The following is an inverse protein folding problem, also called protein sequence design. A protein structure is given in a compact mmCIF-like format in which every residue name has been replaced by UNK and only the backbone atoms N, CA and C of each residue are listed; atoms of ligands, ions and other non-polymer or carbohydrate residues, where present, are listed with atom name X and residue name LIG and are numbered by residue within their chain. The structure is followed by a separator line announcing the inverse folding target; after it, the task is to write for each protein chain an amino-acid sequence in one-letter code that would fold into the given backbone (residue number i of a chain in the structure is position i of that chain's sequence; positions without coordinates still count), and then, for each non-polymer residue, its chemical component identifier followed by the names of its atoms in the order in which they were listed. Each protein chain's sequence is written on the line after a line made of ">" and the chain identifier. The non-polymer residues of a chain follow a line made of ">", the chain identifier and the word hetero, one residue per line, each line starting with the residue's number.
data_IF_398648757775
#
_entry.id   IF_398648757775
#
_cell.length_a   1.000
_cell.length_b   1.000
_cell.length_c   1.000
_cell.angle_alpha   90.00
_cell.angle_beta   90.00
_cell.angle_gamma   90.00
#
_symmetry.space_group_name_H-M   'P 1'
#
loop_
_entity.id
_entity.type
_entity.pdbx_description
1 polymer ?
#
# COMPACT_ATOMS: atom_id res chain seq x y z
N UNK A 1 2.49 -10.58 -69.41
CA UNK A 1 0.98 -10.57 -68.81
C UNK A 1 0.80 -10.73 -67.36
N UNK A 2 0.77 -12.11 -67.18
CA UNK A 2 0.28 -13.13 -66.29
C UNK A 2 1.41 -12.42 -65.09
N UNK A 3 3.04 -12.82 -65.58
CA UNK A 3 3.87 -12.45 -64.32
C UNK A 3 3.68 -11.31 -63.45
N UNK A 4 3.29 -10.15 -64.64
CA UNK A 4 3.07 -8.81 -63.23
C UNK A 4 1.96 -8.90 -62.44
N UNK A 5 0.87 -9.23 -62.83
CA UNK A 5 -0.55 -10.11 -61.87
C UNK A 5 -0.10 -10.98 -61.02
N UNK A 6 0.94 -11.64 -60.89
CA UNK A 6 1.26 -12.21 -59.90
C UNK A 6 1.88 -11.55 -58.82
N UNK A 7 2.75 -10.55 -59.04
CA UNK A 7 3.82 -9.80 -58.62
C UNK A 7 2.99 -8.95 -57.45
N UNK A 8 1.64 -7.98 -58.77
CA UNK A 8 1.10 -7.41 -57.77
C UNK A 8 0.23 -7.89 -56.67
N UNK A 9 -0.46 -8.81 -56.73
CA UNK A 9 -1.18 -9.80 -56.32
C UNK A 9 -0.19 -10.23 -54.59
N UNK A 10 0.85 -10.76 -54.91
CA UNK A 10 1.63 -10.77 -53.75
C UNK A 10 2.41 -9.25 -53.26
N UNK A 11 2.23 -8.06 -53.94
CA UNK A 11 2.28 -6.87 -53.21
C UNK A 11 1.29 -6.73 -52.43
N UNK A 12 -0.50 -6.61 -52.88
CA UNK A 12 -1.10 -6.76 -51.74
C UNK A 12 -0.83 -7.71 -50.44
N UNK A 13 -0.68 -8.93 -51.24
CA UNK A 13 -0.88 -9.62 -49.30
C UNK A 13 0.37 -9.44 -48.86
N UNK A 14 1.34 -8.75 -48.90
CA UNK A 14 2.22 -8.09 -48.46
C UNK A 14 1.84 -7.00 -47.43
N UNK A 15 1.47 -5.75 -48.53
CA UNK A 15 0.94 -4.69 -47.65
C UNK A 15 -0.28 -4.36 -47.19
N UNK A 16 -1.04 -5.52 -47.34
CA UNK A 16 -2.12 -5.22 -46.42
C UNK A 16 -1.78 -5.52 -44.96
N UNK A 17 -1.67 -6.32 -44.08
CA UNK A 17 -1.10 -6.67 -42.69
C UNK A 17 -0.40 -5.53 -42.35
N UNK A 18 0.26 -4.90 -43.54
CA UNK A 18 1.17 -3.64 -42.33
C UNK A 18 0.36 -2.93 -42.33
N UNK A 19 -0.60 -2.17 -43.07
CA UNK A 19 -1.03 -1.46 -43.13
C UNK A 19 -2.71 -1.34 -41.52
N UNK A 20 -2.99 -3.09 -41.60
CA UNK A 20 -3.67 -3.24 -40.48
C UNK A 20 -3.00 -2.65 -39.01
N UNK A 21 -1.30 -3.61 -39.20
CA UNK A 21 -0.17 -3.19 -37.83
C UNK A 21 -0.13 -1.65 -37.76
N UNK A 22 -0.02 -0.95 -38.21
CA UNK A 22 -0.44 0.84 -38.31
C UNK A 22 -1.03 1.09 -37.66
N UNK A 23 -2.61 0.72 -38.03
CA UNK A 23 -3.52 1.46 -37.60
C UNK A 23 -3.77 0.51 -36.27
N UNK A 24 -3.07 -0.38 -36.09
CA UNK A 24 -3.36 -1.26 -34.67
C UNK A 24 -2.48 -0.36 -33.72
N UNK A 25 -1.40 0.24 -33.68
CA UNK A 25 -0.10 0.36 -33.50
C UNK A 25 -1.07 1.97 -33.10
N UNK A 26 -1.28 2.91 -33.81
CA UNK A 26 -2.24 4.14 -33.34
C UNK A 26 -3.18 3.83 -32.73
N UNK A 27 -4.41 2.62 -32.85
CA UNK A 27 -5.38 2.69 -31.48
C UNK A 27 -4.83 1.82 -30.70
N UNK A 28 -3.78 0.90 -30.46
CA UNK A 28 -3.05 1.22 -29.41
C UNK A 28 -2.68 2.28 -28.52
N UNK A 29 -1.76 3.07 -29.16
CA UNK A 29 -1.64 4.63 -28.29
C UNK A 29 -2.73 5.58 -28.32
N UNK A 30 -3.57 5.52 -28.62
CA UNK A 30 -5.08 5.66 -28.18
C UNK A 30 -5.38 5.65 -26.53
N UNK A 31 -5.62 4.12 -26.69
CA UNK A 31 -5.66 2.92 -25.62
C UNK A 31 -4.35 3.27 -24.54
N UNK A 32 -3.65 3.58 -24.55
CA UNK A 32 -2.44 3.82 -23.57
C UNK A 32 -2.80 5.06 -22.87
N UNK A 33 -2.60 6.05 -23.96
CA UNK A 33 -2.88 7.62 -23.40
C UNK A 33 -4.56 7.38 -22.68
N UNK A 34 -5.25 6.99 -22.82
CA UNK A 34 -7.15 7.15 -22.63
C UNK A 34 -6.72 6.06 -21.17
N UNK A 35 -5.70 5.07 -20.93
CA UNK A 35 -5.85 4.13 -19.38
C UNK A 35 -4.60 5.08 -18.68
N UNK A 36 -3.66 5.79 -19.13
CA UNK A 36 -2.82 6.84 -18.47
C UNK A 36 -3.73 8.29 -17.82
N UNK A 37 -4.82 8.98 -18.76
CA UNK A 37 -5.38 9.61 -17.92
C UNK A 37 -6.35 9.12 -17.02
N UNK A 38 -6.73 7.74 -16.64
CA UNK A 38 -7.60 7.59 -15.52
C UNK A 38 -6.75 6.96 -14.63
N UNK A 39 -5.13 6.51 -15.55
CA UNK A 39 -4.46 6.26 -14.00
C UNK A 39 -3.98 7.50 -13.23
N UNK A 40 -4.00 8.77 -14.00
CA UNK A 40 -3.39 10.29 -13.83
C UNK A 40 -4.75 10.61 -12.44
N UNK A 41 -5.89 10.22 -12.70
CA UNK A 41 -7.45 10.40 -12.42
C UNK A 41 -7.10 9.67 -10.58
N UNK A 42 -7.01 8.46 -11.08
CA UNK A 42 -7.18 7.66 -9.63
C UNK A 42 -5.85 7.90 -8.71
N UNK A 43 -4.79 7.89 -9.19
CA UNK A 43 -3.80 8.66 -8.50
C UNK A 43 -4.32 9.75 -7.70
N UNK A 44 -4.38 10.74 -8.31
CA UNK A 44 -4.90 11.98 -7.95
C UNK A 44 -5.72 11.80 -6.45
N UNK A 45 -7.32 10.95 -6.77
CA UNK A 45 -7.79 10.98 -6.13
C UNK A 45 -7.74 9.97 -5.03
N UNK A 46 -6.29 9.40 -5.26
CA UNK A 46 -5.95 8.60 -3.95
C UNK A 46 -4.54 9.98 -3.33
N UNK A 47 -4.67 10.27 -3.79
CA UNK A 47 -3.90 11.65 -2.67
C UNK A 47 -5.08 12.18 -2.11
N UNK A 48 -5.67 12.69 -2.88
CA UNK A 48 -6.91 13.48 -1.99
C UNK A 48 -7.54 12.29 -0.84
N UNK A 49 -7.29 11.53 -1.19
CA UNK A 49 -7.87 10.14 -0.03
C UNK A 49 -7.44 10.57 0.96
N UNK A 50 -5.96 10.27 1.21
CA UNK A 50 -4.62 10.16 1.95
C UNK A 50 -4.25 11.47 2.45
N UNK A 51 -5.03 12.66 2.47
CA UNK A 51 -5.42 14.02 3.34
C UNK A 51 -6.29 13.74 4.05
N UNK A 52 -7.28 12.91 4.21
CA UNK A 52 -8.16 12.42 5.37
C UNK A 52 -7.41 10.91 5.94
N UNK A 53 -7.02 11.52 7.07
CA UNK A 53 -6.00 10.57 7.90
C UNK A 53 -6.90 9.27 8.01
N UNK A 54 -6.28 7.98 7.68
CA UNK A 54 -6.56 7.11 8.00
C UNK A 54 -7.44 6.19 6.71
N UNK A 55 -7.25 6.65 5.68
CA UNK A 55 -7.84 5.70 4.26
C UNK A 55 -6.58 5.15 4.05
N UNK A 56 -6.49 3.85 3.40
CA UNK A 56 -5.26 2.69 2.36
C UNK A 56 -6.48 2.40 1.56
N UNK A 57 -5.56 3.00 0.16
CA UNK A 57 -6.23 2.18 -1.09
C UNK A 57 -6.43 0.74 -1.11
N UNK A 58 -7.66 0.27 -1.83
CA UNK A 58 -8.22 -1.18 -1.81
C UNK A 58 -7.26 -1.80 -2.37
N UNK A 59 -6.87 -3.02 -2.36
CA UNK A 59 -5.92 -3.83 -2.98
C UNK A 59 -5.87 -4.17 -4.24
N UNK A 60 -7.20 -4.22 -4.68
CA UNK A 60 -7.66 -4.41 -6.13
C UNK A 60 -7.09 -2.94 -6.87
N UNK A 61 -6.85 -1.67 -6.40
CA UNK A 61 -6.62 -0.60 -6.69
C UNK A 61 -5.41 -0.80 -7.03
N UNK A 62 -4.36 -1.19 -5.98
CA UNK A 62 -2.95 -0.92 -6.08
C UNK A 62 -2.61 -1.99 -7.16
N UNK A 63 -3.06 -3.73 -7.23
CA UNK A 63 -2.80 -4.61 -8.02
C UNK A 63 -3.04 -3.82 -9.57
N UNK A 64 -4.26 -3.13 -9.97
CA UNK A 64 -4.59 -2.25 -10.77
C UNK A 64 -3.74 -1.43 -11.55
N UNK A 65 -3.03 -0.50 -10.38
CA UNK A 65 -1.69 0.39 -10.73
C UNK A 65 -0.85 -0.41 -11.32
N UNK A 66 -0.22 -1.66 -10.39
CA UNK A 66 0.35 -2.58 -11.34
C UNK A 66 0.58 -3.21 -12.65
N UNK A 67 -0.41 -3.79 -12.94
CA UNK A 67 -1.01 -4.15 -14.04
C UNK A 67 -0.80 -2.62 -15.64
N UNK A 68 -1.35 -1.68 -15.15
CA UNK A 68 -1.27 -0.36 -15.71
C UNK A 68 0.14 0.06 -16.11
N UNK A 69 0.71 -0.28 -15.19
CA UNK A 69 2.82 0.20 -15.14
C UNK A 69 3.45 -0.84 -16.30
N UNK A 70 3.20 -2.59 -15.96
CA UNK A 70 3.32 -3.45 -17.15
C UNK A 70 2.77 -3.65 -18.39
N UNK A 71 1.25 -2.94 -18.31
CA UNK A 71 1.18 -2.47 -19.96
C UNK A 71 1.78 -1.72 -20.76
N UNK A 72 2.53 -0.50 -19.80
CA UNK A 72 2.91 0.60 -20.70
C UNK A 72 4.65 0.10 -20.70
N UNK A 73 4.76 -0.60 -20.22
CA UNK A 73 6.45 -1.06 -20.24
C UNK A 73 6.41 -2.06 -21.39
N UNK A 74 5.24 -2.86 -21.42
CA UNK A 74 5.23 -4.33 -22.00
C UNK A 74 5.24 -3.32 -24.25
N UNK A 75 4.05 -2.37 -23.89
CA UNK A 75 4.26 -1.54 -24.87
C UNK A 75 4.99 -0.96 -25.27
N UNK A 76 5.80 -0.63 -24.72
CA UNK A 76 7.32 0.33 -24.79
C UNK A 76 7.89 -0.68 -25.96
N UNK A 77 8.09 -2.09 -24.87
CA UNK A 77 9.19 -2.78 -25.45
C UNK A 77 8.29 -3.36 -26.91
N UNK A 78 7.27 -3.45 -26.79
CA UNK A 78 7.04 -3.93 -28.31
C UNK A 78 7.01 -2.67 -29.61
N UNK A 79 6.79 -1.53 -29.50
CA UNK A 79 7.45 -0.53 -29.84
C UNK A 79 8.89 -0.54 -30.43
N UNK A 80 9.64 -0.67 -29.28
CA UNK A 80 11.35 -1.04 -29.45
C UNK A 80 11.91 -1.66 -30.56
N UNK A 81 11.36 -3.15 -30.82
CA UNK A 81 11.22 -3.91 -31.60
C UNK A 81 10.56 -4.00 -32.74
N UNK A 82 9.37 -3.29 -33.20
CA UNK A 82 9.07 -2.96 -34.24
C UNK A 82 9.79 -1.49 -35.00
N UNK A 83 10.32 -0.95 -34.32
CA UNK A 83 11.75 0.10 -34.69
C UNK A 83 12.73 -0.71 -35.73
N UNK A 84 13.47 -1.73 -34.62
CA UNK A 84 14.55 -2.30 -35.25
C UNK A 84 14.29 -3.32 -36.38
N UNK A 85 13.35 -3.94 -36.09
CA UNK A 85 12.68 -5.27 -36.88
C UNK A 85 12.59 -4.68 -38.43
N UNK A 86 13.75 -5.50 -39.37
CA UNK A 86 13.32 -4.95 -40.66
C UNK A 86 12.30 -5.64 -41.42
N UNK A 87 11.66 -4.53 -42.34
CA UNK A 87 9.78 -5.46 -43.48
C UNK A 87 9.98 -6.18 -43.67
N UNK A 88 11.19 -6.91 -44.08
CA UNK A 88 11.39 -8.06 -44.32
C UNK A 88 10.84 -9.57 -43.87
N UNK A 89 10.92 -9.18 -42.59
CA UNK A 89 10.99 -10.07 -41.34
C UNK A 89 9.29 -10.25 -40.91
N UNK A 90 8.74 -10.54 -41.60
CA UNK A 90 7.57 -10.92 -41.76
C UNK A 90 6.78 -11.78 -40.56
N UNK A 91 7.51 -12.89 -40.16
CA UNK A 91 6.76 -13.95 -39.16
C UNK A 91 6.93 -13.05 -38.16
N UNK A 92 7.64 -12.59 -37.56
CA UNK A 92 8.42 -11.60 -36.44
C UNK A 92 7.32 -10.55 -36.70
N UNK A 93 6.71 -9.56 -37.54
CA UNK A 93 6.16 -8.52 -37.69
C UNK A 93 4.78 -9.34 -37.31
N UNK A 94 4.25 -10.61 -38.09
CA UNK A 94 2.60 -10.89 -37.49
C UNK A 94 2.75 -11.64 -36.14
N UNK A 95 3.84 -11.61 -34.95
CA UNK A 95 3.91 -12.43 -34.07
C UNK A 95 3.93 -10.71 -33.06
N UNK A 96 4.60 -9.73 -33.62
CA UNK A 96 4.28 -8.39 -32.75
C UNK A 96 3.09 -7.93 -33.30
N UNK A 97 2.43 -7.90 -34.30
CA UNK A 97 0.81 -7.39 -34.73
C UNK A 97 -0.05 -8.20 -33.61
N UNK A 98 -0.21 -9.45 -33.61
CA UNK A 98 -0.87 -10.33 -32.44
C UNK A 98 -0.52 -10.01 -31.14
N UNK A 99 0.00 -9.27 -30.67
CA UNK A 99 0.89 -8.77 -28.98
C UNK A 99 0.18 -7.61 -29.18
N UNK A 100 0.47 -6.72 -30.27
CA UNK A 100 -0.09 -5.53 -30.10
C UNK A 100 -1.94 -5.44 -30.07
N UNK A 101 -2.75 -6.53 -30.87
CA UNK A 101 -3.99 -6.68 -30.98
C UNK A 101 -4.45 -7.19 -29.56
N UNK A 102 -3.47 -7.86 -28.44
CA UNK A 102 -3.94 -8.62 -27.14
C UNK A 102 -3.49 -7.23 -26.17
N UNK A 103 -2.56 -6.00 -26.47
CA UNK A 103 -2.09 -5.28 -25.63
C UNK A 103 -3.21 -4.23 -25.73
N UNK A 104 -3.90 -3.91 -26.91
CA UNK A 104 -5.44 -3.23 -27.20
C UNK A 104 -6.55 -3.50 -26.43
N UNK A 105 -6.76 -5.39 -25.97
CA UNK A 105 -7.65 -5.73 -25.78
C UNK A 105 -7.77 -5.70 -24.04
N UNK A 106 -6.46 -6.00 -23.47
CA UNK A 106 -5.79 -6.01 -21.93
C UNK A 106 -6.19 -4.33 -21.54
N UNK A 107 -5.74 -3.44 -22.54
CA UNK A 107 -5.35 -1.58 -22.16
C UNK A 107 -7.81 -1.49 -22.25
N UNK A 108 -8.20 -1.92 -22.65
CA UNK A 108 -9.44 -1.27 -22.40
C UNK A 108 -10.35 -2.12 -21.51
N UNK A 109 -9.75 -3.37 -21.29
CA UNK A 109 -10.47 -4.17 -19.84
C UNK A 109 -9.69 -3.67 -18.88
N UNK A 110 -8.23 -2.82 -18.67
CA UNK A 110 -8.16 -2.06 -17.50
C UNK A 110 -8.39 -0.85 -17.14
N UNK A 111 -8.86 -0.30 -18.34
CA UNK A 111 -9.59 0.94 -18.51
C UNK A 111 -11.16 0.86 -18.09
N UNK A 112 -12.03 -0.02 -18.19
CA UNK A 112 -12.98 -0.49 -17.60
C UNK A 112 -12.88 -0.82 -16.51
N UNK A 113 -12.14 -1.72 -15.89
CA UNK A 113 -11.63 -1.66 -14.45
C UNK A 113 -11.36 -0.62 -13.59
N UNK A 114 -11.03 0.35 -14.20
CA UNK A 114 -10.24 1.11 -13.27
C UNK A 114 -11.35 2.43 -13.07
N UNK A 115 -12.64 2.21 -13.33
CA UNK A 115 -13.66 2.72 -12.90
C UNK A 115 -14.09 2.49 -11.37
N UNK A 116 -13.28 1.20 -10.46
CA UNK A 116 -13.88 1.52 -9.05
C UNK A 116 -15.28 1.61 -8.05
N UNK A 117 -16.09 1.36 -8.90
CA UNK A 117 -17.73 1.83 -8.57
C UNK A 117 -17.89 2.11 -7.03
N UNK A 118 -17.11 1.07 -6.15
CA UNK A 118 -17.39 1.03 -5.16
C UNK A 118 -16.48 1.79 -3.78
N UNK A 119 -15.50 2.80 -4.91
CA UNK A 119 -14.51 3.73 -3.96
C UNK A 119 -12.88 3.37 -4.07
N UNK A 120 -12.16 4.12 -3.88
CA UNK A 120 -10.65 3.67 -4.30
C UNK A 120 -9.91 2.97 -2.89
N UNK A 121 -10.53 3.39 -1.92
CA UNK A 121 -10.13 3.33 -0.47
C UNK A 121 -11.06 2.86 0.48
N UNK A 122 -10.20 1.89 1.43
CA UNK A 122 -10.70 1.39 2.94
C UNK A 122 -10.69 2.36 4.12
N UNK A 123 -11.52 2.53 4.93
CA UNK A 123 -11.15 3.17 6.42
C UNK A 123 -10.16 1.94 7.32
N UNK A 124 -8.91 2.50 7.46
CA UNK A 124 -8.41 2.10 8.62
C UNK A 124 -9.94 1.54 9.92
N UNK A 125 -9.96 0.45 10.12
CA UNK A 125 -10.90 0.44 10.90
C UNK A 125 -10.03 0.56 12.29
N UNK A 126 -11.01 1.93 12.69
CA UNK A 126 -10.90 2.92 14.75
C UNK A 126 -10.68 1.72 15.25
N UNK A 127 -9.95 0.69 15.36
CA UNK A 127 -9.78 -0.57 16.80
C UNK A 127 -8.72 0.37 17.40
N UNK A 128 -8.52 1.16 17.91
CA UNK A 128 -8.10 1.96 19.27
C UNK A 128 -8.93 1.68 20.51
N UNK A 129 -7.69 0.95 21.70
CA UNK A 129 -8.74 1.62 22.95
C UNK A 129 -9.70 2.46 23.28
N UNK A 130 -10.62 2.84 23.51
CA UNK A 130 -11.21 4.42 23.50
C UNK A 130 -10.50 5.21 24.86
N UNK A 131 -10.61 4.46 26.23
CA UNK A 131 -9.17 4.94 26.88
C UNK A 131 -9.47 3.64 28.18
N UNK A 132 -8.23 3.84 29.13
CA UNK A 132 -8.46 3.12 30.12
C UNK A 132 -9.48 3.35 31.68
N UNK A 133 -10.14 2.44 32.26
CA UNK A 133 -10.64 3.51 33.36
C UNK A 133 -9.54 4.19 33.78
N UNK A 134 -10.01 5.52 34.46
CA UNK A 134 -9.04 6.62 35.00
C UNK A 134 -8.91 6.20 36.07
N UNK A 135 -7.43 5.75 36.22
CA UNK A 135 -6.88 5.47 37.87
C UNK A 135 -6.24 6.78 38.50
N UNK A 136 -6.50 7.31 39.34
CA UNK A 136 -6.43 8.33 39.90
C UNK A 136 -4.41 8.04 40.22
N UNK A 137 -3.90 8.64 40.39
CA UNK A 137 -2.50 8.70 40.85
C UNK A 137 -2.56 9.61 42.66
N UNK A 138 -2.72 9.20 43.01
CA UNK A 138 -2.79 10.12 44.54
C UNK A 138 -1.47 10.98 45.22
N UNK A 139 -1.48 12.07 45.46
CA UNK A 139 -0.14 12.32 46.00
C UNK A 139 0.71 13.13 45.16
N UNK A 140 1.41 13.83 45.90
CA UNK A 140 2.69 14.09 45.24
C UNK A 140 4.12 13.07 44.87
N UNK A 141 3.67 12.28 44.14
CA UNK A 141 4.33 10.95 44.50
C UNK A 141 5.61 10.69 43.17
N UNK A 142 6.84 9.86 43.42
CA UNK A 142 7.66 9.78 42.39
C UNK A 142 6.69 9.07 41.02
N UNK A 143 5.59 8.60 40.79
CA UNK A 143 4.72 8.27 39.83
C UNK A 143 4.08 10.06 39.21
N UNK A 144 3.92 10.67 40.02
CA UNK A 144 3.64 11.90 38.90
C UNK A 144 4.92 12.79 38.24
N UNK A 145 6.08 12.20 38.89
CA UNK A 145 7.68 13.36 38.20
C UNK A 145 8.19 11.88 37.08
N UNK A 146 7.81 10.65 37.46
CA UNK A 146 7.96 9.49 36.30
C UNK A 146 7.15 9.86 35.23
N UNK A 147 5.86 10.47 35.28
CA UNK A 147 4.85 10.25 34.41
C UNK A 147 5.17 11.69 33.41
N UNK A 148 5.31 13.10 34.45
CA UNK A 148 5.68 14.05 33.81
C UNK A 148 7.10 14.01 32.72
N UNK A 149 8.14 13.46 32.98
CA UNK A 149 9.45 12.59 32.48
C UNK A 149 9.31 11.85 31.09
N UNK A 150 8.05 11.25 31.29
CA UNK A 150 7.67 10.48 30.14
C UNK A 150 7.19 11.64 29.39
N UNK A 151 5.93 12.03 29.55
CA UNK A 151 5.45 13.18 28.58
C UNK A 151 6.64 14.17 28.05
N UNK A 152 7.14 14.87 28.94
CA UNK A 152 8.48 15.72 28.46
C UNK A 152 9.15 14.71 27.08
N UNK A 153 9.38 13.82 27.27
CA UNK A 153 10.18 12.77 26.49
C UNK A 153 9.63 12.19 25.16
N UNK A 154 8.05 12.43 25.39
CA UNK A 154 7.46 11.98 24.24
C UNK A 154 7.21 13.30 23.04
N UNK A 155 7.32 14.13 24.44
CA UNK A 155 6.86 15.64 22.73
C UNK A 155 8.77 15.91 22.55
N UNK A 156 9.84 15.42 22.65
CA UNK A 156 11.03 15.57 21.91
C UNK A 156 11.31 14.55 21.01
N UNK A 157 11.70 15.54 19.71
CA UNK A 157 11.50 14.56 18.19
C UNK A 157 12.72 14.33 18.47
N UNK A 158 13.94 14.21 19.23
CA UNK A 158 15.09 13.64 19.36
C UNK A 158 14.89 12.26 19.93
N UNK A 159 14.38 12.03 20.76
CA UNK A 159 13.43 10.81 21.50
C UNK A 159 12.99 9.71 20.86
N UNK A 160 13.26 9.09 19.93
CA UNK A 160 12.62 7.77 19.19
C UNK A 160 12.21 7.01 19.76
N UNK A 161 12.87 6.32 21.41
CA UNK A 161 12.20 5.34 22.01
C UNK A 161 12.61 5.45 23.51
N UNK A 162 11.19 5.15 24.24
CA UNK A 162 11.29 5.16 25.79
C UNK A 162 11.39 3.83 25.99
N UNK A 163 11.88 3.42 27.02
CA UNK A 163 12.20 1.97 28.02
C UNK A 163 11.35 2.53 29.35
N UNK A 164 10.49 1.81 30.26
CA UNK A 164 10.32 1.97 31.30
C UNK A 164 10.46 0.40 31.84
N UNK A 165 10.89 0.48 32.89
CA UNK A 165 11.36 -0.91 33.72
C UNK A 165 11.62 -0.44 35.34
N UNK A 166 11.69 -1.74 35.98
CA UNK A 166 11.66 -1.84 37.46
C UNK A 166 11.19 -2.46 38.18
N UNK A 167 10.87 -2.66 39.33
CA UNK A 167 10.07 -4.02 40.30
C UNK A 167 8.81 -4.37 39.95
N UNK A 168 8.30 -5.48 40.04
CA UNK A 168 6.77 -5.21 40.16
C UNK A 168 6.18 -5.10 41.40
N UNK A 169 4.80 -4.60 41.16
CA UNK A 169 3.99 -4.11 41.70
C UNK A 169 4.32 -2.69 42.05
N UNK A 170 5.34 -1.94 41.53
CA UNK A 170 5.33 -0.01 41.14
C UNK A 170 4.97 0.68 40.98
N UNK A 171 3.78 -0.07 39.83
CA UNK A 171 2.61 1.10 39.10
C UNK A 171 3.28 1.37 37.88
N UNK A 172 3.79 1.11 37.49
CA UNK A 172 4.52 1.02 35.85
C UNK A 172 3.29 0.77 35.37
N UNK A 173 2.11 -0.02 34.88
CA UNK A 173 1.41 -0.11 33.88
C UNK A 173 0.25 1.10 34.51
N UNK A 174 0.30 1.63 35.36
CA UNK A 174 -0.54 2.18 35.95
C UNK A 174 -0.03 3.81 35.20
N UNK A 175 1.22 4.38 35.36
CA UNK A 175 1.57 4.95 34.86
C UNK A 175 1.08 5.29 32.93
N UNK A 176 1.70 4.11 32.66
CA UNK A 176 1.37 3.90 31.18
C UNK A 176 -0.10 4.50 30.75
N UNK A 177 -1.06 3.75 31.55
CA UNK A 177 -2.29 3.76 30.99
C UNK A 177 -2.81 5.11 31.03
N UNK A 178 -2.23 6.20 32.22
CA UNK A 178 -2.27 7.24 32.38
C UNK A 178 -1.85 7.83 31.15
N UNK A 179 -0.79 7.51 30.52
CA UNK A 179 0.27 8.60 29.53
C UNK A 179 -0.62 8.50 28.58
N UNK A 180 -1.03 6.54 27.97
CA UNK A 180 -2.43 7.04 27.32
C UNK A 180 -3.82 7.43 26.95
N UNK A 181 -4.19 7.85 28.30
CA UNK A 181 -4.87 8.45 28.41
C UNK A 181 -5.07 10.02 28.29
N UNK A 182 -3.94 10.62 28.38
CA UNK A 182 -3.20 11.87 28.32
C UNK A 182 -3.09 12.23 27.17
N UNK A 183 -2.41 11.19 26.65
CA UNK A 183 -1.95 11.84 25.33
C UNK A 183 -3.08 11.60 23.94
N UNK A 184 -4.21 10.93 24.45
CA UNK A 184 -4.99 10.58 23.42
C UNK A 184 -6.24 11.79 23.43
N UNK A 185 -6.50 12.30 25.01
CA UNK A 185 -7.31 13.60 25.15
C UNK A 185 -6.82 14.77 24.55
N UNK A 186 -5.56 14.84 24.92
CA UNK A 186 -4.44 16.03 24.05
C UNK A 186 -4.78 16.30 22.94
N UNK A 187 -5.12 15.00 21.90
CA UNK A 187 -4.79 14.80 20.66
C UNK A 187 -3.27 14.93 20.00
N UNK A 188 -2.25 15.09 20.69
CA UNK A 188 -0.77 15.42 20.05
C UNK A 188 0.00 14.42 19.16
N UNK A 189 -1.01 13.45 19.16
CA UNK A 189 -0.50 12.05 18.10
C UNK A 189 -1.98 11.98 17.50
N UNK A 190 -2.03 11.60 16.23
CA UNK A 190 -3.06 11.10 15.24
C UNK A 190 -3.29 10.07 15.52
N UNK A 191 -2.56 9.09 16.12
CA UNK A 191 -2.80 7.21 16.62
C UNK A 191 -1.89 6.98 17.91
N UNK A 192 -2.52 6.47 19.11
CA UNK A 192 -1.83 5.62 19.58
C UNK A 192 -2.18 4.25 19.89
N UNK A 193 -1.32 3.33 19.86
CA UNK A 193 -1.40 1.80 19.39
C UNK A 193 -0.72 1.16 21.04
N UNK A 194 -1.94 0.34 21.72
CA UNK A 194 -1.29 -0.18 22.81
C UNK A 194 -1.37 -1.66 22.51
N UNK A 195 -0.32 -2.29 22.81
CA UNK A 195 -0.02 -3.76 22.32
C UNK A 195 0.41 -4.42 23.31
N UNK A 196 -0.17 -5.67 23.97
CA UNK A 196 0.18 -6.61 25.13
C UNK A 196 0.86 -7.76 24.24
N UNK A 197 2.29 -7.55 24.57
CA UNK A 197 3.32 -8.70 24.17
C UNK A 197 3.34 -10.16 25.12
N UNK A 198 2.66 -10.89 24.42
CA UNK A 198 2.61 -12.26 24.80
C UNK A 198 3.65 -12.60 25.95
N UNK A 199 3.84 -13.55 27.09
CA UNK A 199 4.93 -13.57 27.33
C UNK A 199 6.10 -14.64 26.78
N UNK A 200 4.89 -15.78 26.06
CA UNK A 200 5.38 -16.40 25.20
C UNK A 200 5.59 -15.62 23.55
N UNK A 201 7.15 -14.98 23.39
CA UNK A 201 7.46 -14.43 22.62
C UNK A 201 7.18 -14.82 20.93
N UNK A 202 5.97 -14.23 20.15
CA UNK A 202 5.70 -14.52 19.27
C UNK A 202 5.47 -13.33 18.21
N UNK A 203 6.41 -13.54 17.38
CA UNK A 203 6.56 -12.11 16.12
C UNK A 203 5.04 -12.23 15.13
N UNK A 204 4.78 -13.41 14.71
CA UNK A 204 3.69 -13.22 13.99
C UNK A 204 1.86 -12.75 15.20
N UNK A 205 2.23 -13.29 16.27
CA UNK A 205 1.14 -13.18 16.91
C UNK A 205 1.03 -11.21 16.95
N UNK A 206 2.28 -10.99 17.72
CA UNK A 206 3.03 -9.63 18.05
C UNK A 206 2.19 -8.74 16.35
N UNK A 207 2.47 -8.97 15.18
CA UNK A 207 2.21 -8.68 13.77
C UNK A 207 0.75 -8.79 14.43
N UNK A 208 -0.05 -9.46 14.02
CA UNK A 208 -1.26 -9.58 14.16
C UNK A 208 -1.99 -8.72 15.32
N UNK A 209 -1.61 -8.49 16.66
CA UNK A 209 -2.28 -7.68 17.40
C UNK A 209 -1.76 -6.04 16.98
N UNK A 210 -0.95 -5.90 16.50
CA UNK A 210 -0.57 -4.57 15.74
C UNK A 210 -2.15 -4.37 14.78
N UNK A 211 -1.94 -5.34 13.57
CA UNK A 211 -2.73 -5.01 12.48
C UNK A 211 -4.19 -5.19 13.20
N UNK A 212 -4.95 -6.02 14.25
CA UNK A 212 -5.97 -5.49 14.60
C UNK A 212 -6.04 -3.65 15.28
N UNK A 213 -5.10 -3.74 15.93
CA UNK A 213 -5.05 -2.24 16.55
C UNK A 213 -5.04 -1.00 15.12
N UNK A 214 -4.22 -1.28 14.36
CA UNK A 214 -4.75 -0.61 12.67
C UNK A 214 -5.51 -1.18 12.04
N UNK A 215 -6.53 -1.91 12.30
CA UNK A 215 -7.81 -2.33 11.50
C UNK A 215 -7.10 -2.84 10.24
N UNK A 216 -6.34 -3.98 10.14
CA UNK A 216 -5.55 -4.49 8.55
C UNK A 216 -5.76 -5.95 8.59
N UNK A 217 -5.99 -6.29 7.81
CA UNK A 217 -6.95 -7.57 7.34
C UNK A 217 -5.70 -8.19 6.72
N UNK A 218 -4.63 -9.27 7.77
CA UNK A 218 -3.38 -9.50 7.29
C UNK A 218 -3.55 -11.07 6.85
N UNK A 219 -4.92 -11.78 6.89
CA UNK A 219 -5.44 -12.81 6.41
C UNK A 219 -4.71 -13.89 5.49
N UNK A 220 -4.21 -13.55 4.25
CA UNK A 220 -3.01 -14.07 3.29
C UNK A 220 -1.99 -14.24 3.11
N UNK A 221 -1.32 -13.47 4.48
CA UNK A 221 0.01 -13.32 4.95
C UNK A 221 0.67 -13.84 5.78
N UNK A 222 1.70 -15.33 5.29
CA UNK A 222 2.06 -16.26 6.57
C UNK A 222 3.42 -16.00 7.14
N UNK A 223 4.02 -15.02 5.85
CA UNK A 223 5.62 -14.74 5.82
C UNK A 223 5.42 -13.12 7.08
N UNK A 224 6.37 -13.55 8.14
CA UNK A 224 6.90 -11.81 8.66
C UNK A 224 7.08 -11.14 8.14
N UNK A 225 7.83 -11.23 7.32
CA UNK A 225 8.36 -9.90 6.54
C UNK A 225 7.20 -9.42 5.46
N UNK A 226 6.60 -10.22 4.88
CA UNK A 226 5.60 -9.52 4.20
C UNK A 226 4.20 -8.89 4.76
N UNK A 227 4.08 -9.70 6.32
CA UNK A 227 3.18 -8.99 7.40
C UNK A 227 3.82 -7.73 7.86
N UNK A 228 5.24 -7.60 7.70
CA UNK A 228 5.92 -6.20 8.61
C UNK A 228 5.59 -4.77 7.72
N UNK A 229 5.83 -5.53 6.21
CA UNK A 229 5.88 -4.16 5.08
C UNK A 229 4.63 -3.88 5.12
N UNK A 230 3.19 -4.69 5.42
CA UNK A 230 1.97 -3.64 5.22
C UNK A 230 1.93 -2.32 6.49
N UNK A 231 2.20 -3.16 7.67
CA UNK A 231 2.18 -3.03 8.93
C UNK A 231 2.90 -1.67 9.08
N UNK A 232 4.02 -1.65 8.57
CA UNK A 232 5.29 -0.39 8.20
C UNK A 232 4.53 0.98 7.22
N UNK A 233 3.68 0.14 5.94
CA UNK A 233 3.29 1.07 5.30
C UNK A 233 1.75 1.77 5.99
N UNK A 234 1.05 1.17 6.46
CA UNK A 234 0.01 1.05 7.34
C UNK A 234 0.84 2.32 8.58
N UNK A 235 1.64 2.47 9.42
CA UNK A 235 2.41 3.50 10.23
C UNK A 235 2.61 4.86 9.36
N UNK A 236 2.91 4.16 8.03
CA UNK A 236 3.66 5.54 7.44
C UNK A 236 2.98 6.51 7.25
N UNK A 237 1.63 6.15 6.67
CA UNK A 237 -0.03 6.80 6.55
C UNK A 237 -0.80 7.57 7.74
N UNK A 238 -0.72 6.75 8.93
CA UNK A 238 -0.90 7.47 10.04
C UNK A 238 -0.36 8.79 10.43
N UNK A 239 0.64 9.36 10.26
CA UNK A 239 1.39 10.08 10.53
C UNK A 239 1.88 10.15 11.92
N UNK A 240 2.21 11.14 12.72
CA UNK A 240 2.29 10.97 14.44
C UNK A 240 1.99 9.85 15.29
N UNK A 241 2.51 9.30 15.55
CA UNK A 241 1.70 8.13 16.00
C UNK A 241 2.69 7.59 17.22
N UNK A 242 1.64 7.15 18.18
CA UNK A 242 2.63 6.07 19.43
C UNK A 242 2.41 5.24 19.16
N UNK A 243 3.33 4.02 19.47
CA UNK A 243 2.93 2.63 19.90
C UNK A 243 3.62 2.17 21.24
N UNK A 244 2.57 1.73 22.02
CA UNK A 244 3.10 1.29 23.72
C UNK A 244 3.00 -0.42 23.40
N UNK A 245 4.51 -0.87 23.43
CA UNK A 245 4.22 -2.40 24.09
C UNK A 245 4.03 -2.65 25.69
N UNK A 246 3.11 -3.18 26.39
CA UNK A 246 2.93 -3.70 27.44
C UNK A 246 3.47 -4.78 27.77
N UNK A 247 4.63 -5.60 28.27
CA UNK A 247 5.01 -7.07 28.90
C UNK A 247 4.24 -7.26 30.20
N UNK A 248 3.16 -8.01 30.46
CA UNK A 248 2.56 -8.74 31.36
C UNK A 248 3.57 -9.75 32.33
N UNK A 249 4.13 -8.44 33.75
CA UNK A 249 4.96 -9.36 34.85
C UNK A 249 4.10 -10.50 35.60
N UNK A 250 4.68 -11.93 35.16
CA UNK A 250 4.28 -13.11 36.17
C UNK A 250 4.81 -12.88 37.80
N UNK A 251 4.30 -13.90 38.20
CA UNK A 251 4.35 -13.88 39.81
C UNK A 251 5.83 -15.01 39.68
N UNK A 252 6.20 -15.15 38.58
CA UNK A 252 6.88 -16.52 38.96
C UNK A 252 8.20 -15.88 38.73
N UNK A 253 8.75 -14.76 38.03
CA UNK A 253 10.47 -14.26 37.46
C UNK A 253 10.88 -14.28 38.80
N UNK A 254 10.62 -14.42 40.22
CA UNK A 254 11.60 -14.04 41.29
C UNK A 254 12.18 -14.88 41.62
#
# INVERSE_FOLDING_TARGET
>A
MEYLGTLFEMGKAICAPLQSLKENEDILDKRIEELSCRESDVRADLEREKLQYGKMPKREVELWLKNVQNIKDKVHDIKQKLGEVSWTHIQLRMNLAKEVEEKIKEAVELKKNGRFQEGLVVDLLVGSIETFPPIKIVGETTALKNLQKIEECLMDDEVGKIGVYGMGGVGKTTIMTNIHNNIKNAGTFDRVIWVIVSKEWNLKKLQDDVSKELGLSLFNTEDALCRSVEIYRALKLIGKFLLMFEYPVSCHDY
#
